data_IF_665068067150
#
_entry.id   IF_665068067150
#
_cell.length_a   1.000
_cell.length_b   1.000
_cell.length_c   1.000
_cell.angle_alpha   90.00
_cell.angle_beta   90.00
_cell.angle_gamma   90.00
#
_symmetry.space_group_name_H-M   'P 1'
#
loop_
_entity.id
_entity.type
_entity.pdbx_description
1 polymer ?
2 water ?
#
# COMPACT_ATOMS: atom_id res chain seq x y z
N UNK A 1 -9.38 -12.02 13.29
CA UNK A 1 -9.01 -11.35 12.05
C UNK A 1 -7.51 -11.50 11.70
N UNK A 2 -6.87 -12.54 12.26
CA UNK A 2 -5.44 -12.81 12.08
C UNK A 2 -4.98 -12.91 10.63
N UNK A 3 -5.82 -13.44 9.75
CA UNK A 3 -5.48 -13.51 8.33
C UNK A 3 -6.61 -12.96 7.45
N UNK A 4 -7.34 -11.99 8.00
CA UNK A 4 -8.47 -11.40 7.31
C UNK A 4 -8.04 -10.40 6.24
N UNK A 5 -8.83 -10.31 5.18
CA UNK A 5 -8.60 -9.31 4.18
C UNK A 5 -8.63 -7.89 4.78
N UNK A 6 -7.96 -6.95 4.10
CA UNK A 6 -7.85 -5.57 4.56
C UNK A 6 -8.66 -4.67 3.62
N UNK A 7 -9.39 -3.68 4.17
CA UNK A 7 -10.02 -2.65 3.33
C UNK A 7 -9.47 -1.25 3.59
N UNK A 8 -9.49 -0.40 2.56
CA UNK A 8 -9.36 1.06 2.72
C UNK A 8 -10.64 1.66 2.15
N UNK A 9 -11.30 2.54 2.90
CA UNK A 9 -12.27 3.45 2.27
C UNK A 9 -11.50 4.58 1.66
N UNK A 10 -11.80 4.89 0.39
CA UNK A 10 -11.03 5.90 -0.32
C UNK A 10 -11.89 7.11 -0.71
N UNK A 11 -11.42 8.32 -0.38
CA UNK A 11 -12.01 9.53 -0.95
C UNK A 11 -11.03 10.16 -1.92
N UNK A 12 -11.55 10.73 -3.01
CA UNK A 12 -10.71 11.47 -3.94
C UNK A 12 -11.23 12.90 -3.98
N UNK A 13 -10.37 13.88 -3.70
CA UNK A 13 -10.78 15.28 -3.70
C UNK A 13 -12.04 15.48 -2.84
N UNK A 14 -12.07 14.79 -1.70
CA UNK A 14 -13.07 14.97 -0.66
C UNK A 14 -14.39 14.22 -0.92
N UNK A 15 -14.46 13.49 -2.03
CA UNK A 15 -15.64 12.73 -2.34
C UNK A 15 -15.37 11.25 -2.21
N UNK A 16 -16.28 10.53 -1.56
CA UNK A 16 -16.11 9.10 -1.29
C UNK A 16 -16.24 8.28 -2.57
N UNK A 17 -15.28 7.41 -2.82
CA UNK A 17 -15.25 6.61 -4.03
C UNK A 17 -15.60 5.15 -3.78
N UNK A 18 -15.59 4.73 -2.52
CA UNK A 18 -15.90 3.33 -2.23
C UNK A 18 -14.73 2.69 -1.49
N UNK A 19 -14.56 1.39 -1.62
CA UNK A 19 -13.50 0.74 -0.86
C UNK A 19 -12.62 -0.13 -1.75
N UNK A 20 -11.35 -0.20 -1.36
CA UNK A 20 -10.42 -1.16 -1.95
C UNK A 20 -10.24 -2.28 -0.92
N UNK A 21 -10.28 -3.53 -1.38
CA UNK A 21 -10.05 -4.69 -0.51
C UNK A 21 -8.85 -5.45 -1.03
N UNK A 22 -7.97 -5.80 -0.10
CA UNK A 22 -6.77 -6.57 -0.41
C UNK A 22 -6.76 -7.97 0.21
N UNK A 23 -6.30 -8.94 -0.56
CA UNK A 23 -5.92 -10.24 -0.01
C UNK A 23 -4.40 -10.21 0.22
N UNK A 24 -3.97 -10.47 1.44
CA UNK A 24 -2.55 -10.43 1.75
C UNK A 24 -1.94 -11.83 1.67
N UNK A 25 -0.68 -11.90 1.29
CA UNK A 25 -0.04 -13.19 1.09
C UNK A 25 0.55 -13.72 2.41
N UNK A 26 -0.32 -14.00 3.37
CA UNK A 26 0.11 -14.54 4.66
C UNK A 26 0.89 -15.85 4.50
N UNK A 27 0.62 -16.55 3.40
CA UNK A 27 1.20 -17.86 3.13
C UNK A 27 2.61 -17.79 2.52
N UNK A 28 3.05 -16.57 2.24
CA UNK A 28 4.40 -16.37 1.71
C UNK A 28 5.20 -15.42 2.61
N UNK A 29 4.64 -14.27 2.93
CA UNK A 29 5.35 -13.26 3.71
C UNK A 29 4.47 -12.84 4.87
N UNK A 30 4.29 -13.73 5.85
CA UNK A 30 3.43 -13.40 6.99
C UNK A 30 3.88 -12.17 7.78
N UNK A 31 5.18 -11.95 7.98
CA UNK A 31 5.59 -10.83 8.86
C UNK A 31 5.25 -9.51 8.17
N UNK A 32 5.37 -9.52 6.84
CA UNK A 32 5.14 -8.34 6.04
C UNK A 32 3.63 -8.06 5.95
N UNK A 33 2.84 -9.11 5.79
CA UNK A 33 1.39 -8.96 5.78
C UNK A 33 0.89 -8.46 7.13
N UNK A 34 1.47 -8.99 8.21
CA UNK A 34 1.03 -8.62 9.56
C UNK A 34 1.20 -7.13 9.76
N UNK A 35 2.35 -6.61 9.34
CA UNK A 35 2.64 -5.19 9.47
C UNK A 35 1.55 -4.33 8.80
N UNK A 36 1.26 -4.63 7.53
CA UNK A 36 0.27 -3.87 6.78
C UNK A 36 -1.09 -4.01 7.47
N UNK A 37 -1.43 -5.24 7.85
CA UNK A 37 -2.76 -5.50 8.40
C UNK A 37 -2.99 -4.72 9.70
N UNK A 38 -2.00 -4.75 10.60
CA UNK A 38 -2.15 -4.09 11.89
C UNK A 38 -2.03 -2.55 11.81
N UNK A 39 -1.37 -2.04 10.77
CA UNK A 39 -1.38 -0.60 10.52
C UNK A 39 -2.75 -0.20 10.00
N UNK A 40 -3.37 -1.08 9.19
CA UNK A 40 -4.73 -0.81 8.74
C UNK A 40 -5.75 -0.91 9.88
N UNK A 41 -5.60 -1.86 10.80
CA UNK A 41 -6.57 -1.91 11.91
C UNK A 41 -6.32 -0.77 12.90
N UNK A 42 -5.10 -0.26 12.96
CA UNK A 42 -4.79 0.81 13.91
C UNK A 42 -4.74 0.27 15.35
N UNK A 43 -4.65 -1.04 15.49
CA UNK A 43 -4.73 -1.66 16.82
C UNK A 43 -3.62 -1.25 17.79
N UNK A 44 -2.50 -0.79 17.27
CA UNK A 44 -1.44 -0.31 18.15
C UNK A 44 -1.54 1.18 18.47
N UNK A 45 -2.60 1.81 18.01
CA UNK A 45 -2.79 3.23 18.27
C UNK A 45 -2.26 4.17 17.20
N UNK A 46 -1.81 3.63 16.07
CA UNK A 46 -1.37 4.43 14.93
C UNK A 46 -1.58 3.59 13.68
N UNK A 47 -1.45 4.22 12.51
CA UNK A 47 -1.61 3.43 11.31
C UNK A 47 -2.15 4.23 10.15
N UNK A 48 -2.73 3.52 9.18
CA UNK A 48 -3.01 4.13 7.89
C UNK A 48 -4.22 5.06 7.90
N UNK A 49 -5.07 4.99 8.92
CA UNK A 49 -6.33 5.74 8.82
C UNK A 49 -6.00 7.23 8.71
N UNK A 50 -6.63 7.90 7.73
CA UNK A 50 -6.44 9.32 7.44
C UNK A 50 -5.17 9.67 6.67
N UNK A 51 -4.39 8.65 6.28
CA UNK A 51 -3.22 8.93 5.43
C UNK A 51 -3.63 9.11 3.96
N UNK A 52 -2.67 9.49 3.13
CA UNK A 52 -2.98 9.75 1.72
C UNK A 52 -2.00 9.05 0.80
N UNK A 53 -2.32 9.03 -0.49
CA UNK A 53 -1.38 8.57 -1.50
C UNK A 53 -0.61 9.77 -2.03
N UNK A 54 0.71 9.74 -1.86
CA UNK A 54 1.53 10.94 -2.09
C UNK A 54 2.22 10.91 -3.46
N UNK A 55 2.17 9.76 -4.12
CA UNK A 55 2.85 9.59 -5.40
C UNK A 55 2.01 8.68 -6.26
N UNK A 56 1.74 9.11 -7.48
CA UNK A 56 0.92 8.32 -8.40
C UNK A 56 1.52 8.48 -9.78
N UNK A 57 1.99 7.39 -10.36
CA UNK A 57 2.63 7.44 -11.66
C UNK A 57 1.83 6.55 -12.62
N UNK A 58 1.14 7.17 -13.59
CA UNK A 58 0.31 6.41 -14.54
C UNK A 58 1.13 5.32 -15.26
N UNK A 59 0.50 4.16 -15.49
CA UNK A 59 1.14 2.98 -16.04
C UNK A 59 2.32 2.48 -15.21
N UNK A 60 2.24 2.71 -13.90
CA UNK A 60 3.30 2.19 -13.03
C UNK A 60 2.73 1.83 -11.68
N UNK A 61 2.42 2.83 -10.86
CA UNK A 61 1.95 2.54 -9.50
C UNK A 61 1.34 3.71 -8.73
N UNK A 62 0.64 3.37 -7.66
CA UNK A 62 0.21 4.30 -6.63
C UNK A 62 1.05 4.05 -5.38
N UNK A 63 1.51 5.11 -4.72
CA UNK A 63 2.28 4.91 -3.49
C UNK A 63 1.68 5.64 -2.30
N UNK A 64 1.65 4.98 -1.16
CA UNK A 64 1.08 5.58 0.04
C UNK A 64 1.73 5.00 1.27
N UNK A 65 1.05 5.13 2.40
CA UNK A 65 1.50 4.48 3.63
C UNK A 65 2.26 5.41 4.58
N UNK A 66 2.51 6.65 4.19
CA UNK A 66 3.26 7.55 5.10
C UNK A 66 2.30 8.22 6.08
N UNK A 67 2.02 7.55 7.20
CA UNK A 67 1.05 8.07 8.15
C UNK A 67 1.72 8.97 9.20
N UNK A 68 3.05 9.15 9.11
CA UNK A 68 3.73 10.04 10.07
C UNK A 68 3.99 11.44 9.51
N UNK A 69 4.38 11.53 8.24
CA UNK A 69 4.73 12.85 7.67
C UNK A 69 3.80 13.21 6.53
N UNK A 70 3.00 12.24 6.08
CA UNK A 70 1.98 12.47 5.05
C UNK A 70 2.46 13.06 3.76
N UNK A 71 3.69 12.75 3.34
CA UNK A 71 4.22 13.30 2.08
C UNK A 71 5.28 12.44 1.41
N UNK A 72 5.51 11.24 1.95
CA UNK A 72 6.51 10.33 1.39
C UNK A 72 7.84 10.30 2.12
N UNK A 73 7.99 11.14 3.16
CA UNK A 73 9.24 11.21 3.93
C UNK A 73 9.23 10.37 5.19
N UNK A 74 8.06 9.82 5.55
CA UNK A 74 7.93 9.12 6.83
C UNK A 74 7.38 7.68 6.75
N UNK A 75 6.67 7.29 7.80
CA UNK A 75 6.21 5.91 7.95
C UNK A 75 7.08 5.18 8.96
N UNK A 76 6.49 4.25 9.68
CA UNK A 76 7.21 3.39 10.57
C UNK A 76 6.46 2.06 10.64
N UNK A 77 7.12 1.01 11.06
CA UNK A 77 6.46 -0.30 11.03
C UNK A 77 5.98 -0.69 12.44
N UNK A 78 5.19 -1.74 12.53
CA UNK A 78 4.78 -2.25 13.84
C UNK A 78 5.99 -2.85 14.56
N UNK A 79 7.08 -3.10 13.83
CA UNK A 79 8.26 -3.71 14.44
C UNK A 79 9.33 -2.68 14.86
N UNK A 80 9.05 -1.40 14.65
CA UNK A 80 10.03 -0.36 14.90
C UNK A 80 10.25 0.43 13.63
N UNK A 81 11.33 1.21 13.60
CA UNK A 81 11.58 2.12 12.50
C UNK A 81 11.59 1.41 11.13
N UNK A 82 12.12 0.18 11.12
CA UNK A 82 12.16 -0.57 9.88
C UNK A 82 12.29 -2.06 10.10
N UNK A 83 12.05 -2.83 9.04
CA UNK A 83 12.21 -4.28 9.14
C UNK A 83 12.81 -4.93 7.88
N UNK A 84 13.34 -6.14 8.04
CA UNK A 84 14.08 -6.79 6.94
C UNK A 84 13.18 -7.18 5.77
N UNK A 85 13.78 -7.33 4.58
CA UNK A 85 13.09 -7.98 3.46
C UNK A 85 12.83 -9.46 3.79
N UNK A 86 11.56 -9.80 3.98
CA UNK A 86 11.19 -11.16 4.40
C UNK A 86 11.63 -12.23 3.43
N UNK A 87 11.27 -12.06 2.17
CA UNK A 87 11.73 -12.91 1.08
C UNK A 87 11.22 -12.33 -0.22
N UNK A 88 11.69 -12.85 -1.35
CA UNK A 88 11.23 -12.36 -2.63
C UNK A 88 10.53 -13.45 -3.43
N UNK A 89 9.77 -14.26 -2.71
CA UNK A 89 9.06 -15.41 -3.27
C UNK A 89 8.07 -15.00 -4.37
N UNK A 90 7.33 -13.94 -4.13
CA UNK A 90 6.32 -13.48 -5.06
C UNK A 90 6.89 -12.36 -5.94
N UNK A 91 6.73 -12.50 -7.25
CA UNK A 91 7.26 -11.51 -8.18
C UNK A 91 6.17 -10.55 -8.65
N UNK A 92 6.58 -9.44 -9.28
CA UNK A 92 5.64 -8.41 -9.69
C UNK A 92 5.08 -8.75 -11.05
N UNK A 93 4.24 -9.79 -11.11
CA UNK A 93 3.83 -10.35 -12.40
C UNK A 93 2.52 -9.82 -12.99
N UNK A 94 1.75 -9.07 -12.21
CA UNK A 94 0.42 -8.64 -12.65
C UNK A 94 0.05 -7.30 -12.05
N UNK A 95 -0.89 -6.58 -12.67
CA UNK A 95 -1.32 -5.30 -12.09
C UNK A 95 -2.06 -5.53 -10.78
N UNK A 96 -2.08 -4.51 -9.91
CA UNK A 96 -2.85 -4.62 -8.68
C UNK A 96 -2.18 -5.38 -7.54
N UNK A 97 -0.86 -5.49 -7.58
CA UNK A 97 -0.12 -6.06 -6.44
C UNK A 97 0.29 -5.01 -5.40
N UNK A 98 0.31 -5.45 -4.14
CA UNK A 98 0.90 -4.70 -3.02
C UNK A 98 2.36 -5.08 -2.89
N UNK A 99 3.22 -4.08 -2.78
CA UNK A 99 4.65 -4.31 -2.69
C UNK A 99 5.22 -3.21 -1.79
N UNK A 100 6.22 -3.56 -0.97
CA UNK A 100 6.72 -2.58 -0.01
C UNK A 100 7.63 -1.58 -0.69
N UNK A 101 7.37 -0.30 -0.47
CA UNK A 101 8.33 0.72 -0.84
C UNK A 101 9.56 0.60 0.11
N UNK A 102 10.73 1.00 -0.35
CA UNK A 102 11.87 0.95 0.54
C UNK A 102 12.95 1.93 0.09
N UNK A 103 13.99 2.04 0.89
CA UNK A 103 15.09 2.96 0.65
C UNK A 103 16.38 2.17 0.50
N UNK A 104 16.27 0.95 0.00
CA UNK A 104 17.40 0.06 -0.06
C UNK A 104 17.07 -1.24 0.66
N UNK A 105 18.02 -2.17 0.63
CA UNK A 105 17.80 -3.47 1.25
C UNK A 105 17.39 -3.32 2.73
N UNK A 106 16.44 -4.14 3.15
CA UNK A 106 16.02 -4.21 4.55
C UNK A 106 15.61 -2.88 5.19
N UNK A 107 14.83 -2.09 4.47
CA UNK A 107 14.41 -0.80 5.02
C UNK A 107 12.88 -0.62 4.92
N UNK A 108 12.15 -1.72 5.03
CA UNK A 108 10.69 -1.67 5.01
C UNK A 108 10.15 -0.94 6.23
N UNK A 109 9.16 -0.08 6.02
CA UNK A 109 8.53 0.67 7.08
C UNK A 109 7.02 0.51 7.01
N UNK A 110 6.34 1.53 6.50
CA UNK A 110 4.91 1.44 6.29
C UNK A 110 4.49 1.82 4.87
N UNK A 111 5.37 2.47 4.13
CA UNK A 111 5.03 2.87 2.77
C UNK A 111 4.94 1.65 1.86
N UNK A 112 3.95 1.69 0.96
CA UNK A 112 3.67 0.58 0.09
C UNK A 112 3.25 1.14 -1.25
N UNK A 113 3.25 0.30 -2.26
CA UNK A 113 2.68 0.71 -3.51
C UNK A 113 1.75 -0.34 -4.07
N UNK A 114 0.87 0.11 -4.94
CA UNK A 114 -0.06 -0.75 -5.63
C UNK A 114 0.32 -0.58 -7.07
N UNK A 115 0.72 -1.68 -7.71
CA UNK A 115 1.18 -1.58 -9.09
C UNK A 115 -0.03 -1.52 -9.99
N UNK A 116 0.13 -0.92 -11.17
CA UNK A 116 -0.95 -0.89 -12.14
C UNK A 116 -0.54 -1.62 -13.42
N UNK A 117 0.67 -2.18 -13.39
CA UNK A 117 1.23 -3.03 -14.42
C UNK A 117 2.19 -4.02 -13.78
N UNK A 118 2.54 -5.09 -14.50
CA UNK A 118 3.68 -5.91 -14.07
C UNK A 118 4.95 -5.03 -13.97
N UNK A 119 5.72 -5.19 -12.91
CA UNK A 119 6.92 -4.39 -12.75
C UNK A 119 8.13 -5.27 -12.42
N UNK A 120 8.51 -6.13 -13.35
CA UNK A 120 9.49 -7.17 -13.06
C UNK A 120 10.88 -6.61 -12.70
N UNK A 121 11.14 -5.37 -13.10
CA UNK A 121 12.41 -4.73 -12.73
C UNK A 121 12.55 -4.50 -11.21
N UNK A 122 11.46 -4.70 -10.47
CA UNK A 122 11.50 -4.48 -9.04
C UNK A 122 11.65 -5.82 -8.33
N UNK A 123 11.57 -6.91 -9.10
CA UNK A 123 11.73 -8.26 -8.55
C UNK A 123 13.06 -8.40 -7.80
N UNK A 124 13.02 -9.01 -6.63
CA UNK A 124 14.22 -9.18 -5.84
C UNK A 124 14.69 -7.90 -5.17
N UNK A 125 13.92 -6.83 -5.31
CA UNK A 125 14.26 -5.54 -4.71
C UNK A 125 13.14 -5.04 -3.79
N UNK A 126 11.90 -5.32 -4.16
CA UNK A 126 10.77 -4.92 -3.34
C UNK A 126 9.94 -6.13 -2.99
N UNK A 127 9.50 -6.22 -1.74
CA UNK A 127 8.76 -7.39 -1.26
C UNK A 127 7.27 -7.31 -1.60
N UNK A 128 6.80 -8.25 -2.43
CA UNK A 128 5.40 -8.32 -2.82
C UNK A 128 4.65 -9.04 -1.72
N UNK A 129 3.52 -8.50 -1.28
CA UNK A 129 2.89 -9.08 -0.11
C UNK A 129 1.36 -9.16 -0.19
N UNK A 130 0.79 -8.81 -1.34
CA UNK A 130 -0.64 -8.99 -1.50
C UNK A 130 -1.21 -8.52 -2.82
N UNK A 131 -2.54 -8.54 -2.94
CA UNK A 131 -3.19 -8.08 -4.18
C UNK A 131 -4.57 -7.47 -3.92
N UNK A 132 -4.95 -6.52 -4.77
CA UNK A 132 -6.29 -5.94 -4.71
C UNK A 132 -7.26 -6.98 -5.24
N UNK A 133 -8.34 -7.22 -4.51
CA UNK A 133 -9.37 -8.16 -4.95
C UNK A 133 -10.70 -7.46 -5.13
N UNK A 134 -10.76 -6.20 -4.73
CA UNK A 134 -11.94 -5.40 -4.96
C UNK A 134 -11.50 -3.95 -5.00
N UNK A 135 -12.10 -3.18 -5.91
CA UNK A 135 -11.81 -1.77 -6.03
C UNK A 135 -10.76 -1.42 -7.09
N UNK A 136 -10.48 -2.33 -8.02
CA UNK A 136 -9.57 -2.02 -9.12
C UNK A 136 -10.00 -0.78 -9.92
N UNK A 137 -11.31 -0.48 -9.93
CA UNK A 137 -11.80 0.71 -10.64
C UNK A 137 -11.32 1.96 -9.92
N UNK A 138 -11.27 1.90 -8.58
CA UNK A 138 -10.74 3.03 -7.79
C UNK A 138 -9.23 3.19 -8.07
N UNK A 139 -8.51 2.07 -8.10
CA UNK A 139 -7.09 2.11 -8.39
C UNK A 139 -6.83 2.81 -9.73
N UNK A 140 -7.60 2.40 -10.75
CA UNK A 140 -7.46 2.96 -12.09
C UNK A 140 -7.84 4.46 -12.11
N UNK A 141 -8.86 4.83 -11.34
CA UNK A 141 -9.29 6.22 -11.32
C UNK A 141 -8.24 7.10 -10.66
N UNK A 142 -7.69 6.62 -9.55
CA UNK A 142 -6.57 7.30 -8.90
C UNK A 142 -5.38 7.40 -9.88
N UNK A 143 -5.03 6.28 -10.51
CA UNK A 143 -3.91 6.23 -11.45
C UNK A 143 -4.02 7.34 -12.50
N UNK A 144 -5.24 7.53 -13.00
CA UNK A 144 -5.51 8.51 -14.05
C UNK A 144 -5.32 9.95 -13.58
N UNK A 145 -5.14 10.14 -12.28
CA UNK A 145 -4.99 11.49 -11.71
C UNK A 145 -3.56 11.83 -11.31
N UNK A 146 -2.63 10.92 -11.57
CA UNK A 146 -1.22 11.18 -11.36
C UNK A 146 -0.55 11.76 -12.59
N UNK A 147 0.77 11.77 -12.59
CA UNK A 147 1.54 12.35 -13.68
C UNK A 147 2.84 11.58 -13.83
N UNK A 148 3.51 11.72 -14.97
CA UNK A 148 4.80 11.08 -15.13
C UNK A 148 5.75 11.38 -13.98
N UNK A 149 5.71 12.61 -13.45
CA UNK A 149 6.60 13.01 -12.38
C UNK A 149 6.26 12.33 -11.06
N UNK A 150 5.06 11.73 -10.99
CA UNK A 150 4.59 11.12 -9.75
C UNK A 150 3.78 12.08 -8.89
N UNK A 151 3.89 13.38 -9.16
CA UNK A 151 3.11 14.33 -8.37
C UNK A 151 1.64 14.31 -8.80
N UNK A 152 0.76 14.57 -7.85
CA UNK A 152 -0.67 14.66 -8.17
C UNK A 152 -1.30 15.83 -7.42
N UNK A 153 -2.30 16.46 -8.05
CA UNK A 153 -3.13 17.46 -7.37
C UNK A 153 -4.38 16.85 -6.72
N UNK A 154 -4.60 15.56 -6.92
CA UNK A 154 -5.71 14.90 -6.22
C UNK A 154 -5.32 14.62 -4.77
N UNK A 155 -6.27 14.81 -3.84
CA UNK A 155 -6.11 14.31 -2.49
C UNK A 155 -6.80 12.95 -2.41
N UNK A 156 -6.00 11.92 -2.25
CA UNK A 156 -6.51 10.56 -2.27
C UNK A 156 -6.31 10.06 -0.85
N UNK A 157 -7.40 9.91 -0.11
CA UNK A 157 -7.28 9.73 1.33
C UNK A 157 -7.91 8.42 1.77
N UNK A 158 -7.24 7.76 2.69
CA UNK A 158 -7.80 6.60 3.34
C UNK A 158 -8.65 7.11 4.50
N UNK A 159 -9.97 7.18 4.30
CA UNK A 159 -10.86 7.75 5.32
C UNK A 159 -11.19 6.76 6.44
N UNK A 160 -11.08 5.48 6.14
CA UNK A 160 -11.20 4.45 7.16
C UNK A 160 -10.51 3.20 6.62
N UNK A 161 -10.16 2.26 7.51
CA UNK A 161 -9.46 1.04 7.10
C UNK A 161 -9.46 0.03 8.23
N UNK A 162 -9.15 -1.21 7.91
CA UNK A 162 -9.14 -2.26 8.90
C UNK A 162 -9.32 -3.57 8.17
N UNK A 163 -9.94 -4.54 8.84
CA UNK A 163 -10.17 -5.87 8.24
C UNK A 163 -11.64 -6.04 7.91
N UNK A 164 -11.90 -6.93 6.95
CA UNK A 164 -13.24 -7.33 6.60
C UNK A 164 -13.33 -8.84 6.63
#
# INVERSE_FOLDING_TARGET
>A
SHMANVFFNISINDKPEGRIVFKLYDEAVPKTAKNFRELATGQHGFGYKDSIFHRVIPQFMLQGGDFTRHNGTGGKSIYGEKFADENFQVKHTKPGLLSMANAGANTNGSQFFITTVPTSWLDGKHVVFGEVIEGLDIVRKVEGKGSASGKTNATIKITDCGTV
#
